data_IF_233875291739
#
_entry.id   IF_233875291739
#
_cell.length_a   1.000
_cell.length_b   1.000
_cell.length_c   1.000
_cell.angle_alpha   90.00
_cell.angle_beta   90.00
_cell.angle_gamma   90.00
#
_symmetry.space_group_name_H-M   'P 1'
#
loop_
_entity.id
_entity.type
_entity.pdbx_description
1 polymer ?
#
# COMPACT_ATOMS: atom_id res chain seq x y z
N UNK A 1 -2.24 -19.14 1.28
CA UNK A 1 -1.02 -19.08 0.18
C UNK A 1 -2.42 -18.76 -1.11
N UNK A 2 -1.97 -17.68 -2.21
CA UNK A 2 -2.65 -17.16 -2.63
C UNK A 2 -2.75 -18.42 -4.46
N UNK A 3 -3.60 -18.60 -5.23
CA UNK A 3 -4.20 -19.71 -6.21
C UNK A 3 -4.19 -19.74 -7.47
N UNK A 4 -3.57 -18.03 -7.73
CA UNK A 4 -4.03 -17.42 -9.13
C UNK A 4 -2.66 -16.61 -9.06
N UNK A 5 -2.05 -15.76 -10.20
CA UNK A 5 -1.50 -14.66 -10.42
C UNK A 5 -2.09 -13.13 -9.91
N UNK A 6 -3.55 -13.62 -10.37
CA UNK A 6 -4.63 -12.30 -10.11
C UNK A 6 -4.37 -11.97 -9.10
N UNK A 7 -4.79 -13.48 -7.69
CA UNK A 7 -4.49 -13.09 -6.41
C UNK A 7 -3.34 -12.39 -5.79
N UNK A 8 -2.24 -11.96 -6.32
CA UNK A 8 -1.34 -11.32 -6.02
C UNK A 8 -0.92 -9.96 -7.14
N UNK A 9 -2.53 -9.97 -7.68
CA UNK A 9 -2.77 -8.35 -8.49
C UNK A 9 -1.25 -8.10 -9.37
N UNK A 10 -1.52 -9.65 -10.12
CA UNK A 10 -1.21 -9.69 -11.69
C UNK A 10 -2.44 -8.76 -12.74
N UNK A 11 -2.66 -7.73 -12.84
CA UNK A 11 -3.54 -7.30 -13.29
C UNK A 11 -3.29 -6.09 -13.94
N UNK A 12 -3.25 -6.32 -15.36
CA UNK A 12 -2.96 -4.58 -15.91
C UNK A 12 -3.94 -3.88 -16.04
N UNK A 13 -3.27 -2.37 -15.22
CA UNK A 13 -4.17 -1.65 -15.10
C UNK A 13 -3.67 -0.07 -15.57
N UNK A 14 -4.73 0.94 -16.50
CA UNK A 14 -4.19 2.30 -16.35
C UNK A 14 -3.09 2.67 -15.27
N UNK A 15 -1.77 3.58 -15.73
CA UNK A 15 -1.10 3.95 -15.08
C UNK A 15 -1.52 4.78 -14.59
N UNK A 16 -2.28 5.96 -15.15
CA UNK A 16 -3.08 7.25 -14.69
C UNK A 16 -3.63 7.11 -13.80
N UNK A 17 -3.68 7.46 -12.73
CA UNK A 17 -4.55 7.67 -11.61
C UNK A 17 -6.52 8.18 -12.11
N UNK A 18 -6.32 9.14 -12.86
CA UNK A 18 -7.36 10.29 -13.23
C UNK A 18 -7.95 9.12 -14.33
N UNK A 19 -7.30 8.25 -15.21
CA UNK A 19 -8.14 7.66 -16.32
C UNK A 19 -8.89 6.28 -15.31
N UNK A 20 -8.63 6.22 -14.53
CA UNK A 20 -8.57 4.94 -13.74
C UNK A 20 -9.70 5.67 -12.81
N UNK A 21 -9.81 6.51 -12.30
CA UNK A 21 -11.01 7.15 -11.59
C UNK A 21 -12.24 7.49 -12.83
N UNK A 22 -11.85 7.76 -13.75
CA UNK A 22 -12.88 8.09 -15.01
C UNK A 22 -13.55 7.15 -15.55
N UNK A 23 -12.97 5.78 -15.34
CA UNK A 23 -13.08 4.65 -16.07
C UNK A 23 -13.95 3.63 -14.81
N UNK A 24 -13.99 4.37 -13.56
CA UNK A 24 -14.63 3.32 -12.96
C UNK A 24 -15.83 2.32 -13.09
N UNK A 25 -16.31 1.26 -12.64
CA UNK A 25 -17.35 0.86 -12.55
C UNK A 25 -18.66 1.48 -12.37
N UNK A 26 -18.45 2.09 -10.93
CA UNK A 26 -19.36 2.50 -10.14
C UNK A 26 -18.72 4.71 -10.03
N UNK A 27 -18.85 5.25 -10.95
CA UNK A 27 -18.15 6.73 -10.88
C UNK A 27 -18.90 7.52 -9.72
N UNK A 28 -20.31 6.91 -9.60
CA UNK A 28 -20.92 7.93 -8.28
C UNK A 28 -20.86 6.45 -6.69
N UNK A 29 -20.12 5.48 -6.72
CA UNK A 29 -19.41 4.94 -5.34
C UNK A 29 -19.33 6.35 -4.46
N UNK A 30 -19.25 6.21 -3.51
CA UNK A 30 -18.83 7.17 -1.78
C UNK A 30 -18.03 6.28 -1.10
N UNK A 31 -17.34 6.77 -0.25
CA UNK A 31 -16.53 6.37 0.79
C UNK A 31 -17.60 6.26 1.75
N UNK A 32 -17.58 5.00 2.37
CA UNK A 32 -18.58 4.72 3.71
C UNK A 32 -17.41 4.14 4.96
N UNK A 33 -17.83 4.39 6.00
CA UNK A 33 -16.99 4.99 7.31
C UNK A 33 -16.12 3.12 7.48
N UNK A 34 -15.09 3.76 8.10
CA UNK A 34 -14.44 1.83 8.53
C UNK A 34 -13.32 2.44 10.09
N UNK A 35 -13.75 1.26 10.23
CA UNK A 35 -13.20 1.14 11.99
C UNK A 35 -11.23 -0.16 11.73
N UNK A 36 -10.23 0.37 12.42
CA UNK A 36 -9.16 -0.07 12.12
C UNK A 36 -9.97 -1.74 12.76
N UNK A 37 -10.49 -1.81 13.75
CA UNK A 37 -10.82 -2.99 14.68
C UNK A 37 -11.28 -4.21 14.00
N UNK A 38 -12.19 -3.50 13.10
CA UNK A 38 -13.08 -4.03 11.50
C UNK A 38 -12.41 -4.73 10.40
N UNK A 39 -10.97 -4.28 10.64
CA UNK A 39 -10.51 -5.00 9.32
C UNK A 39 -8.57 -5.53 10.27
N UNK A 40 -9.42 -6.80 10.16
CA UNK A 40 -8.03 -7.46 10.79
C UNK A 40 -6.72 -7.92 9.95
N UNK A 41 -5.70 -8.09 10.18
CA UNK A 41 -4.32 -7.80 9.53
C UNK A 41 -4.35 -8.97 9.18
N UNK A 42 -4.14 -9.53 7.94
CA UNK A 42 -4.14 -11.13 7.37
C UNK A 42 -2.75 -11.47 8.24
N UNK A 43 -2.79 -13.30 8.98
CA UNK A 43 -1.66 -13.36 9.50
C UNK A 43 -1.07 -14.90 8.85
N UNK A 44 0.42 -15.40 8.80
CA UNK A 44 0.51 -16.13 8.11
C UNK A 44 2.47 -16.12 8.37
N UNK A 45 3.11 -17.27 8.58
CA UNK A 45 5.06 -17.07 8.61
C UNK A 45 5.52 -16.28 8.00
N UNK A 46 4.94 -15.75 6.69
CA UNK A 46 5.66 -14.52 6.05
C UNK A 46 5.26 -13.56 6.63
N UNK A 47 3.98 -13.07 7.05
CA UNK A 47 3.45 -12.11 7.46
C UNK A 47 4.29 -11.86 8.50
N UNK A 48 4.55 -12.57 9.87
CA UNK A 48 4.55 -13.06 10.96
C UNK A 48 6.31 -11.86 10.87
N UNK A 49 6.63 -12.59 10.35
CA UNK A 49 8.36 -12.49 9.89
C UNK A 49 8.59 -11.29 9.40
N UNK A 50 7.86 -10.59 8.39
CA UNK A 50 7.83 -9.37 7.90
C UNK A 50 7.60 -8.41 8.75
N UNK A 51 6.54 -8.34 9.26
CA UNK A 51 5.88 -7.53 10.45
C UNK A 51 6.53 -7.62 11.60
N UNK A 52 7.47 -8.32 11.68
CA UNK A 52 8.77 -7.82 12.96
C UNK A 52 9.84 -7.80 12.44
N UNK A 53 10.11 -7.70 10.94
CA UNK A 53 11.29 -7.14 10.80
C UNK A 53 10.85 -5.67 10.27
N UNK A 54 10.10 -5.31 9.76
CA UNK A 54 9.83 -4.23 9.58
C UNK A 54 9.46 -3.23 10.90
N UNK A 55 8.96 -3.51 11.78
CA UNK A 55 8.96 -3.23 13.29
C UNK A 55 10.09 -2.85 13.79
N UNK A 56 11.11 -3.78 13.87
CA UNK A 56 12.45 -3.63 14.16
C UNK A 56 13.30 -2.73 13.70
N UNK A 57 13.58 -2.83 12.01
CA UNK A 57 13.94 -2.16 11.52
C UNK A 57 14.08 -0.35 10.78
N UNK A 58 12.40 -0.17 11.01
CA UNK A 58 12.09 0.67 10.42
C UNK A 58 11.90 1.89 11.73
N UNK A 59 12.04 3.13 11.05
CA UNK A 59 11.82 3.97 12.09
C UNK A 59 10.65 4.31 12.72
N UNK A 60 9.78 4.61 13.99
CA UNK A 60 8.59 4.25 13.89
C UNK A 60 7.61 5.19 13.29
N UNK A 61 7.63 6.06 12.75
CA UNK A 61 6.86 6.95 11.49
C UNK A 61 7.14 6.30 10.82
N UNK A 62 7.83 5.81 10.00
CA UNK A 62 7.99 5.51 8.57
C UNK A 62 7.02 3.98 8.60
N UNK A 63 7.27 2.83 9.89
CA UNK A 63 6.32 1.62 10.18
C UNK A 63 4.50 2.41 10.21
N UNK A 64 4.57 3.56 11.26
CA UNK A 64 3.10 3.75 11.51
C UNK A 64 2.87 3.91 9.90
N UNK A 65 3.18 5.07 8.91
CA UNK A 65 3.10 5.41 7.84
C UNK A 65 2.42 3.70 6.62
N UNK A 66 3.42 3.18 7.08
CA UNK A 66 3.40 1.30 6.03
C UNK A 66 1.87 0.88 6.67
N UNK A 67 1.88 1.13 8.21
CA UNK A 67 0.52 0.77 8.66
C UNK A 67 -0.74 1.60 8.14
N UNK A 68 -1.29 2.90 8.12
CA UNK A 68 -1.70 3.74 7.59
C UNK A 68 -2.18 3.61 6.19
N UNK A 69 -0.66 2.95 5.06
CA UNK A 69 -1.21 2.93 3.68
C UNK A 69 -1.83 1.22 3.41
N UNK A 70 -1.55 0.46 4.51
CA UNK A 70 -2.48 -0.55 4.12
C UNK A 70 -3.63 -0.76 4.66
N UNK A 71 -3.92 0.13 5.73
CA UNK A 71 -5.78 0.81 5.99
C UNK A 71 -5.98 1.28 4.25
N UNK A 72 -5.71 2.34 4.64
CA UNK A 72 -6.17 3.07 3.88
C UNK A 72 -6.32 2.21 1.98
N UNK A 73 -5.59 1.05 1.61
CA UNK A 73 -5.74 0.25 0.77
C UNK A 73 -6.59 -0.87 0.56
N UNK A 74 -6.71 -1.13 2.05
CA UNK A 74 -7.47 -2.51 2.48
C UNK A 74 -8.12 -3.47 2.02
N UNK A 75 -8.42 -4.28 0.60
CA UNK A 75 -9.39 -5.18 0.39
C UNK A 75 -9.46 -6.56 1.23
N UNK A 76 -11.12 -6.81 1.53
CA UNK A 76 -11.28 -7.89 1.61
C UNK A 76 -12.71 -8.44 1.21
N UNK A 77 -12.48 -9.45 0.53
CA UNK A 77 -13.66 -9.85 -0.55
C UNK A 77 -14.85 -10.42 0.75
N UNK A 78 -16.03 -9.87 1.03
CA UNK A 78 -17.18 -10.63 1.00
C UNK A 78 -17.17 -11.62 0.40
N UNK A 79 -16.72 -13.37 0.64
CA UNK A 79 -17.36 -14.20 -0.22
C UNK A 79 -18.77 -13.93 -0.25
N UNK A 80 -20.43 -13.85 -0.80
CA UNK A 80 -21.09 -13.83 -0.94
C UNK A 80 -21.50 -15.82 -0.93
N UNK A 81 -22.06 -15.58 0.39
CA UNK A 81 -22.45 -17.60 0.80
C UNK A 81 -22.99 -17.89 -0.12
N UNK A 82 -23.88 -17.76 -0.53
CA UNK A 82 -24.89 -18.15 -1.75
C UNK A 82 -24.63 -18.87 -2.73
N UNK A 83 -23.45 -18.63 -3.15
CA UNK A 83 -22.90 -18.60 -4.46
C UNK A 83 -21.80 -20.25 -4.57
N UNK A 84 -20.72 -20.17 -3.15
CA UNK A 84 -19.79 -21.36 -3.15
C UNK A 84 -20.14 -22.69 -2.57
N UNK A 85 -21.40 -22.24 -1.83
CA UNK A 85 -22.03 -24.08 -1.26
C UNK A 85 -22.34 -24.96 -1.99
N UNK A 86 -22.74 -24.45 -3.47
CA UNK A 86 -23.36 -25.13 -4.41
C UNK A 86 -22.47 -25.89 -5.04
N UNK A 87 -21.06 -25.83 -5.00
CA UNK A 87 -19.76 -26.16 -5.54
C UNK A 87 -18.77 -27.13 -4.57
N UNK A 88 -18.96 -27.12 -3.35
CA UNK A 88 -17.36 -27.94 -2.76
C UNK A 88 -17.96 -28.42 -1.43
N UNK A 89 -19.41 -28.25 -1.08
CA UNK A 89 -19.46 -29.57 0.16
C UNK A 89 -18.64 -28.77 1.27
N UNK A 90 -18.60 -27.35 1.28
CA UNK A 90 -18.03 -26.94 2.66
C UNK A 90 -19.00 -26.62 3.81
N UNK A 91 -19.01 -26.49 5.01
CA UNK A 91 -19.80 -26.68 6.31
C UNK A 91 -19.61 -25.14 6.59
N UNK A 92 -20.55 -24.27 7.02
CA UNK A 92 -20.81 -22.84 7.20
C UNK A 92 -20.22 -22.04 8.61
N UNK A 93 -19.40 -23.19 9.03
CA UNK A 93 -18.95 -22.72 9.88
C UNK A 93 -17.37 -22.11 10.12
N UNK A 94 -16.58 -21.95 8.85
CA UNK A 94 -15.44 -21.64 8.38
C UNK A 94 -15.02 -20.12 7.60
N UNK A 95 -16.18 -19.26 7.82
CA UNK A 95 -16.32 -18.04 7.54
C UNK A 95 -16.06 -17.06 8.34
N UNK A 96 -14.92 -16.34 8.76
CA UNK A 96 -14.83 -15.13 9.46
C UNK A 96 -15.52 -14.13 8.61
N UNK A 97 -16.41 -13.76 8.65
CA UNK A 97 -16.95 -12.38 8.08
C UNK A 97 -16.23 -10.77 8.25
N UNK A 98 -15.45 -10.76 7.51
CA UNK A 98 -15.29 -9.25 7.62
C UNK A 98 -15.57 -8.13 6.90
N UNK A 99 -16.18 -6.93 7.56
CA UNK A 99 -16.87 -5.95 7.23
C UNK A 99 -15.65 -4.05 6.44
N UNK A 100 -14.79 -4.67 6.53
CA UNK A 100 -14.06 -3.48 6.53
C UNK A 100 -13.28 -3.61 5.22
N UNK A 101 -13.47 -2.15 4.01
CA UNK A 101 -13.32 -2.27 2.84
C UNK A 101 -12.50 -0.41 2.50
N UNK A 102 -11.28 -0.44 2.18
CA UNK A 102 -11.36 1.08 1.97
C UNK A 102 -11.22 1.49 0.26
N UNK A 103 -10.28 1.93 -0.21
CA UNK A 103 -10.02 2.41 -1.41
C UNK A 103 -10.51 1.52 -2.48
N UNK A 104 -9.66 -0.03 -2.63
CA UNK A 104 -10.06 -0.87 -3.64
C UNK A 104 -11.60 -1.56 -3.99
N UNK A 105 -12.36 -1.56 -2.73
CA UNK A 105 -13.30 -2.06 -3.46
C UNK A 105 -14.60 -1.04 -2.71
N UNK A 106 -14.71 0.25 -2.52
CA UNK A 106 -15.69 1.06 -2.98
C UNK A 106 -15.84 1.73 -4.40
N UNK A 107 -14.85 1.66 -4.84
CA UNK A 107 -13.95 2.24 -6.08
C UNK A 107 -14.23 1.54 -7.25
N UNK A 108 -13.02 0.13 -7.03
CA UNK A 108 -12.46 -0.98 -8.19
C UNK A 108 -12.79 -2.21 -7.34
N UNK A 109 -14.22 -2.66 -7.37
CA UNK A 109 -14.21 -4.22 -6.69
C UNK A 109 -14.15 -5.46 -7.67
N UNK A 110 -13.81 -4.72 -8.73
CA UNK A 110 -13.34 -5.97 -9.75
C UNK A 110 -11.74 -6.09 -9.65
N UNK A 111 -10.89 -5.19 -9.04
CA UNK A 111 -9.66 -5.39 -8.48
C UNK A 111 -9.32 -6.85 -8.01
N UNK A 112 -8.19 -6.92 -8.09
CA UNK A 112 -7.76 -8.58 -7.16
C UNK A 112 -6.44 -8.63 -6.94
N UNK A 113 -6.39 -8.73 -5.73
CA UNK A 113 -5.15 -8.99 -4.88
C UNK A 113 -5.66 -9.45 -4.00
N UNK A 114 -4.23 -9.99 -2.63
CA UNK A 114 -4.44 -10.69 -2.27
C UNK A 114 -4.53 -9.96 -0.75
N UNK A 115 -4.55 -9.94 0.34
CA UNK A 115 -4.67 -8.68 1.83
C UNK A 115 -2.90 -8.94 2.38
N UNK A 116 -2.93 -10.27 2.19
CA UNK A 116 -1.55 -10.66 2.39
C UNK A 116 -0.61 -10.04 1.65
N UNK A 117 -0.17 -9.86 0.55
CA UNK A 117 0.07 -9.64 -0.60
C UNK A 117 0.49 -7.90 -0.18
N UNK A 118 -0.51 -7.40 -0.13
CA UNK A 118 -0.97 -5.83 -0.30
C UNK A 118 -0.17 -5.31 1.30
N UNK A 119 -0.11 -6.08 2.25
CA UNK A 119 0.20 -5.70 3.48
C UNK A 119 1.99 -6.15 3.86
N UNK A 120 2.38 -7.38 3.04
CA UNK A 120 3.98 -7.27 2.95
C UNK A 120 4.15 -6.20 1.90
N UNK A 121 3.44 -5.51 0.57
CA UNK A 121 4.27 -4.30 0.00
C UNK A 121 4.04 -3.02 1.13
N UNK A 122 2.93 -2.62 1.82
CA UNK A 122 2.83 -1.88 2.54
C UNK A 122 3.98 -1.36 3.69
N UNK A 123 4.72 -2.78 3.82
CA UNK A 123 5.23 -2.52 4.92
C UNK A 123 6.60 -2.68 4.37
N UNK A 124 7.19 -2.50 2.97
CA UNK A 124 7.89 -2.45 2.91
C UNK A 124 8.22 -1.56 1.74
N UNK A 125 7.59 -0.77 1.31
CA UNK A 125 7.50 0.15 0.11
C UNK A 125 8.70 1.08 0.55
N UNK A 126 9.11 1.06 1.17
CA UNK A 126 9.77 2.36 2.28
C UNK A 126 11.14 1.82 3.13
N UNK A 127 11.12 0.70 2.73
CA UNK A 127 12.59 -0.44 3.47
C UNK A 127 13.55 0.93 2.84
N UNK A 128 13.75 0.98 1.61
CA UNK A 128 15.05 1.68 0.96
C UNK A 128 15.35 2.81 1.76
N UNK A 129 14.34 3.67 2.93
CA UNK A 129 14.36 4.79 3.45
C UNK A 129 15.35 5.06 4.31
N UNK A 130 15.69 4.20 5.22
CA UNK A 130 16.49 3.59 6.54
C UNK A 130 17.85 4.58 6.21
N UNK A 131 17.88 5.22 7.31
CA UNK A 131 19.57 5.57 7.28
C UNK A 131 20.84 4.81 6.86
N UNK A 132 20.77 3.34 7.41
CA UNK A 132 21.72 2.54 7.21
C UNK A 132 21.53 2.22 5.50
N UNK A 133 19.75 1.78 4.72
CA UNK A 133 20.06 1.42 3.15
C UNK A 133 20.46 2.42 2.34
N UNK A 134 19.86 3.75 2.75
CA UNK A 134 20.13 4.93 1.99
C UNK A 134 21.81 5.07 1.52
N UNK A 135 22.29 4.99 3.08
CA UNK A 135 24.04 5.10 2.57
C UNK A 135 24.36 3.78 2.06
N UNK A 136 24.39 2.71 1.93
CA UNK A 136 24.32 1.49 1.83
C UNK A 136 24.86 0.91 -0.15
N UNK A 137 24.02 2.21 -0.57
CA UNK A 137 23.74 2.21 -2.15
C UNK A 137 23.83 3.11 -3.00
N UNK A 138 24.16 2.97 -4.09
CA UNK A 138 24.28 4.47 -5.20
C UNK A 138 22.54 4.43 -5.52
N UNK A 139 21.94 2.95 -5.49
CA UNK A 139 20.45 2.84 -6.35
C UNK A 139 19.83 3.84 -5.75
N UNK A 140 18.74 4.34 -6.51
CA UNK A 140 17.28 4.99 -5.93
C UNK A 140 16.62 4.14 -4.69
N UNK A 141 16.25 4.84 -3.81
CA UNK A 141 15.80 3.79 -2.60
C UNK A 141 14.49 3.08 -3.48
N UNK A 142 13.63 3.20 -4.00
CA UNK A 142 12.77 2.52 -4.59
C UNK A 142 13.42 1.03 -5.05
N UNK A 143 14.30 1.42 -6.08
CA UNK A 143 15.08 -0.02 -7.00
C UNK A 143 15.51 -0.67 -5.79
N UNK A 144 16.58 -0.03 -4.63
CA UNK A 144 17.01 -1.02 -3.56
C UNK A 144 15.82 -1.44 -2.26
N UNK A 145 15.13 -0.73 -2.69
CA UNK A 145 13.82 -1.06 -1.56
C UNK A 145 12.97 -2.05 -1.99
N UNK A 146 12.88 -2.65 -3.17
CA UNK A 146 12.53 -3.55 -4.25
C UNK A 146 13.08 -4.88 -4.12
N UNK A 147 14.39 -4.77 -4.34
CA UNK A 147 15.15 -5.64 -4.38
C UNK A 147 15.77 -6.59 -3.24
N UNK A 148 15.56 -5.73 -1.91
CA UNK A 148 15.48 -6.18 -0.65
C UNK A 148 14.45 -6.83 -0.48
N UNK A 149 13.17 -6.24 -0.71
CA UNK A 149 11.99 -6.93 -0.65
C UNK A 149 11.64 -8.30 -0.95
N UNK A 150 12.10 -8.51 -2.38
CA UNK A 150 12.19 -9.72 -3.04
C UNK A 150 12.99 -10.83 -2.31
N UNK A 151 14.11 -10.23 -2.06
CA UNK A 151 15.00 -11.15 -1.19
C UNK A 151 14.88 -11.70 0.05
N UNK A 152 14.03 -10.40 1.19
CA UNK A 152 13.46 -11.12 1.91
C UNK A 152 12.77 -11.99 2.04
N UNK A 153 11.57 -11.01 1.19
CA UNK A 153 10.39 -12.65 0.86
C UNK A 153 10.86 -13.82 0.50
N UNK A 154 11.36 -13.74 -0.42
CA UNK A 154 12.06 -14.96 -1.29
C UNK A 154 12.85 -15.89 0.21
N UNK A 155 13.56 -15.56 0.79
CA UNK A 155 14.09 -16.00 2.16
C UNK A 155 13.33 -16.76 3.28
N UNK A 156 12.44 -15.85 3.60
CA UNK A 156 10.89 -16.15 4.25
C UNK A 156 10.09 -17.07 3.78
N UNK A 157 10.17 -17.71 2.06
CA UNK A 157 9.57 -18.45 2.20
C UNK A 157 7.92 -17.98 1.27
N UNK A 158 8.50 -16.90 1.10
CA UNK A 158 7.16 -15.82 0.09
C UNK A 158 7.22 -17.22 -1.35
N UNK A 159 5.94 -17.74 -2.06
CA UNK A 159 6.11 -17.91 -3.42
C UNK A 159 6.52 -16.77 -4.10
N UNK A 160 7.20 -17.54 -5.36
CA UNK A 160 7.86 -16.42 -6.13
C UNK A 160 6.99 -15.43 -6.43
N UNK A 161 5.50 -15.37 -7.06
CA UNK A 161 5.18 -14.60 -7.98
C UNK A 161 4.42 -13.33 -6.59
N UNK A 162 4.36 -13.49 -5.02
CA UNK A 162 3.92 -12.82 -4.61
C UNK A 162 5.25 -12.00 -4.10
N UNK A 163 6.16 -12.65 -4.12
CA UNK A 163 7.78 -11.85 -3.71
C UNK A 163 7.68 -10.33 -4.66
N UNK A 164 7.52 -11.42 -6.01
CA UNK A 164 8.33 -10.63 -7.47
C UNK A 164 6.95 -9.11 -7.49
N UNK A 165 5.58 -9.82 -7.78
CA UNK A 165 4.37 -8.65 -7.50
C UNK A 165 4.68 -7.41 -5.99
N UNK A 166 5.38 -7.73 -4.86
CA UNK A 166 5.93 -6.96 -4.04
C UNK A 166 6.79 -5.95 -4.58
N UNK A 167 8.33 -6.92 -5.24
CA UNK A 167 9.51 -6.04 -5.66
C UNK A 167 8.49 -5.36 -6.51
N UNK A 168 7.89 -5.54 -7.89
CA UNK A 168 7.53 -4.59 -8.91
C UNK A 168 6.69 -3.69 -8.22
N UNK A 169 6.22 -3.55 -7.48
CA UNK A 169 4.71 -2.95 -6.68
C UNK A 169 6.18 -1.30 -6.14
N UNK A 170 7.14 -1.96 -5.28
CA UNK A 170 7.82 -1.63 -4.66
C UNK A 170 8.52 -0.46 -5.49
N UNK A 171 9.49 -1.19 -6.21
CA UNK A 171 10.18 -0.38 -7.51
C UNK A 171 9.54 0.44 -8.28
N UNK A 172 8.30 0.87 -8.00
CA UNK A 172 7.01 1.86 -9.06
C UNK A 172 6.44 2.22 -8.40
N UNK A 173 6.64 2.31 -7.13
CA UNK A 173 5.53 3.13 -5.96
C UNK A 173 5.11 4.82 -6.34
N UNK A 174 6.41 5.47 -6.78
CA UNK A 174 6.78 6.62 -6.94
C UNK A 174 6.44 6.95 -8.32
N UNK A 175 6.68 5.74 -9.44
CA UNK A 175 6.28 5.67 -10.39
C UNK A 175 4.74 6.37 -11.24
N UNK A 176 3.80 7.29 -10.80
CA UNK A 176 2.57 7.97 -10.84
C UNK A 176 3.28 8.66 -12.24
N UNK A 177 2.09 8.65 -13.19
CA UNK A 177 2.11 9.39 -14.20
C UNK A 177 1.09 8.73 -15.41
N UNK A 178 1.06 9.47 -16.55
CA UNK A 178 -0.02 9.50 -17.54
C UNK A 178 -0.50 8.38 -18.88
N UNK A 179 0.36 7.47 -18.43
CA UNK A 179 0.63 7.12 -19.91
C UNK A 179 1.56 5.45 -19.67
N UNK A 180 0.92 4.18 -20.28
CA UNK A 180 1.11 2.90 -19.91
C UNK A 180 0.35 2.13 -19.29
N UNK A 181 0.59 1.08 -18.33
CA UNK A 181 0.03 0.47 -17.54
C UNK A 181 0.65 -0.25 -16.42
N UNK A 182 0.12 -0.38 -15.16
CA UNK A 182 0.46 -1.21 -13.96
C UNK A 182 0.13 -2.13 -13.20
N UNK A 183 -0.08 -2.32 -12.33
CA UNK A 183 -0.27 -3.69 -11.44
C UNK A 183 -1.64 -3.24 -10.49
N UNK A 184 -2.30 -4.05 -10.57
CA UNK A 184 -3.45 -3.66 -9.29
C UNK A 184 -2.96 -3.15 -8.30
N UNK A 185 -1.96 -3.97 -7.40
CA UNK A 185 -1.29 -3.94 -6.45
C UNK A 185 -0.87 -2.62 -5.87
N UNK A 186 0.24 -1.92 -7.62
CA UNK A 186 0.89 -0.59 -8.11
C UNK A 186 0.17 0.39 -7.75
N UNK A 187 -1.41 0.16 -8.74
CA UNK A 187 -2.29 1.09 -8.16
C UNK A 187 -2.93 1.51 -6.68
N UNK A 188 -3.68 1.01 -6.19
CA UNK A 188 -3.68 0.71 -4.64
C UNK A 188 -2.80 1.45 -4.06
N UNK A 189 -1.70 0.65 -3.72
CA UNK A 189 -0.26 1.49 -3.23
C UNK A 189 -0.42 3.13 -3.78
N UNK A 190 -0.42 3.26 -5.28
CA UNK A 190 -0.29 4.84 -5.53
C UNK A 190 -1.57 5.54 -4.70
N UNK A 191 -2.24 5.36 -4.81
CA UNK A 191 -3.68 6.32 -4.25
C UNK A 191 -3.83 5.93 -2.66
N UNK A 192 -2.99 5.19 -2.01
CA UNK A 192 -2.72 5.33 -0.29
C UNK A 192 -1.58 5.72 0.08
N UNK A 193 -0.78 5.72 -0.55
CA UNK A 193 0.68 6.65 -0.32
C UNK A 193 0.60 8.25 -0.72
N UNK A 194 -0.17 8.09 -1.77
CA UNK A 194 -0.23 9.94 -2.25
C UNK A 194 -1.12 10.60 -1.51
N UNK A 195 -2.52 9.63 -1.01
CA UNK A 195 -3.32 10.20 0.43
C UNK A 195 -2.87 10.40 1.64
N UNK A 196 -1.67 9.42 2.12
CA UNK A 196 -0.89 9.74 3.68
C UNK A 196 0.04 10.45 3.21
N UNK A 197 0.56 11.13 2.17
CA UNK A 197 2.01 12.21 1.75
C UNK A 197 1.53 13.27 1.45
N UNK A 198 0.37 13.43 0.44
CA UNK A 198 0.08 14.67 -0.16
C UNK A 198 -1.36 15.47 0.38
N UNK A 199 -2.11 14.26 0.46
CA UNK A 199 -3.39 14.75 0.93
C UNK A 199 -4.51 14.41 -0.35
N UNK A 200 -3.95 13.70 -1.71
CA UNK A 200 -4.39 13.79 -2.34
C UNK A 200 -5.44 12.35 -2.92
N UNK A 201 -6.88 12.83 -3.55
CA UNK A 201 -7.82 12.05 -3.77
C UNK A 201 -8.62 11.35 -2.06
N UNK A 202 -8.60 12.71 -1.42
CA UNK A 202 -9.09 12.16 -0.25
C UNK A 202 -10.71 11.57 -0.24
N UNK A 203 -11.33 11.59 -1.10
CA UNK A 203 -12.84 11.38 -1.20
C UNK A 203 -12.74 10.06 -1.59
N UNK A 204 -11.92 9.63 -1.75
CA UNK A 204 -11.58 7.89 -2.07
C UNK A 204 -11.64 7.17 -0.55
N UNK A 205 -11.41 7.71 0.72
CA UNK A 205 -11.76 7.41 2.67
C UNK A 205 -12.67 8.04 3.00
N UNK A 206 -13.71 7.70 3.69
CA UNK A 206 -14.31 8.69 4.35
C UNK A 206 -13.94 9.00 5.61
N UNK A 207 -13.78 9.76 6.15
CA UNK A 207 -12.96 10.83 7.27
C UNK A 207 -13.16 10.33 8.25
N UNK A 208 -13.80 9.53 8.89
CA UNK A 208 -14.30 8.44 10.14
C UNK A 208 -13.02 7.34 10.12
N UNK A 209 -12.71 7.07 8.89
CA UNK A 209 -11.77 5.82 8.14
C UNK A 209 -10.44 6.35 8.46
N UNK A 210 -10.23 7.89 8.23
CA UNK A 210 -9.10 8.18 7.88
C UNK A 210 -8.42 8.65 9.57
N UNK A 211 -9.64 8.78 10.83
CA UNK A 211 -9.51 9.74 11.90
C UNK A 211 -8.97 8.05 12.80
N UNK A 212 -10.17 6.96 12.73
CA UNK A 212 -9.88 5.32 12.79
C UNK A 212 -8.72 5.29 13.06
N UNK A 213 -8.04 5.18 11.65
CA UNK A 213 -6.80 5.19 11.22
C UNK A 213 -5.73 5.63 12.17
N UNK A 214 -5.57 6.92 11.89
CA UNK A 214 -4.61 7.67 12.56
C UNK A 214 -4.44 7.98 14.16
N UNK A 215 -5.90 7.42 14.71
CA UNK A 215 -5.55 7.24 16.03
C UNK A 215 -4.95 5.52 16.63
N UNK A 216 -5.21 4.90 15.64
CA UNK A 216 -4.15 3.65 15.74
C UNK A 216 -3.09 3.23 15.45
N UNK A 217 -2.72 4.26 14.37
CA UNK A 217 -1.37 4.71 13.43
C UNK A 217 -1.25 6.17 13.35
N UNK A 218 -0.33 6.59 14.67
CA UNK A 218 -0.07 8.09 14.54
C UNK A 218 1.03 8.55 13.62
N UNK A 219 0.11 10.08 13.24
CA UNK A 219 1.79 10.21 12.25
C UNK A 219 2.78 10.69 12.64
N UNK A 220 2.92 11.71 13.70
CA UNK A 220 3.95 11.68 14.76
C UNK A 220 4.80 12.93 13.91
N UNK A 221 4.27 13.72 13.48
CA UNK A 221 5.06 14.76 12.60
C UNK A 221 5.50 14.01 11.24
N UNK A 222 4.73 12.98 10.23
CA UNK A 222 5.21 12.34 9.76
C UNK A 222 5.27 13.60 8.34
N UNK A 223 4.78 14.70 8.25
CA UNK A 223 4.73 15.09 7.24
C UNK A 223 6.49 15.84 6.74
N UNK A 224 6.41 16.33 7.74
CA UNK A 224 8.17 17.45 8.28
C UNK A 224 9.30 15.85 7.61
N UNK A 225 8.82 14.60 8.84
CA UNK A 225 9.94 13.67 8.36
C UNK A 225 10.10 12.90 7.18
N UNK A 226 9.21 12.68 6.45
CA UNK A 226 8.94 12.33 4.93
C UNK A 226 9.63 13.60 3.58
N UNK A 227 9.25 14.46 4.36
CA UNK A 227 9.98 15.76 3.43
C UNK A 227 10.72 15.51 3.33
N UNK A 228 11.97 15.21 4.98
CA UNK A 228 13.03 15.53 5.10
C UNK A 228 14.39 14.33 4.28
N UNK A 229 13.20 13.26 4.65
CA UNK A 229 13.56 12.00 3.55
C UNK A 229 13.56 11.86 2.51
N UNK A 230 12.98 12.71 1.55
CA UNK A 230 13.24 13.14 0.09
C UNK A 230 14.35 14.04 0.28
N UNK A 231 14.12 15.12 1.15
CA UNK A 231 14.97 15.77 0.45
C UNK A 231 17.12 14.83 0.82
N UNK A 232 16.82 14.12 1.85
CA UNK A 232 17.97 13.65 1.89
C UNK A 232 18.42 12.22 0.87
N UNK A 233 17.41 11.78 0.36
CA UNK A 233 17.18 11.21 -1.16
C UNK A 233 17.84 11.65 -2.33
N UNK A 234 17.64 13.06 -2.56
CA UNK A 234 17.90 14.03 -3.56
C UNK A 234 19.43 14.13 -3.48
N UNK A 235 19.57 14.42 -1.90
CA UNK A 235 21.05 15.00 -1.79
C UNK A 235 21.89 13.98 -1.83
N UNK A 236 21.98 13.02 -1.27
CA UNK A 236 22.86 11.76 -1.53
C UNK A 236 22.90 10.67 -2.66
N UNK A 237 21.89 11.34 -3.22
CA UNK A 237 21.66 10.58 -4.58
C UNK A 237 21.11 11.45 -5.73
N UNK A 238 21.50 12.69 -6.56
CA UNK A 238 21.33 13.74 -6.90
C UNK A 238 20.89 13.06 -8.67
N UNK A 239 21.17 11.51 -9.44
CA UNK A 239 20.12 10.79 -9.99
C UNK A 239 19.41 9.99 -9.83
N UNK A 240 18.55 9.85 -8.68
CA UNK A 240 17.36 9.18 -8.07
C UNK A 240 16.58 9.25 -8.64
N UNK A 241 15.67 7.77 -8.70
CA UNK A 241 14.47 8.33 -9.41
C UNK A 241 13.42 9.31 -8.69
N UNK A 242 13.54 9.64 -7.48
CA UNK A 242 12.72 10.33 -6.77
C UNK A 242 12.98 11.89 -7.54
N UNK A 243 14.06 12.16 -7.95
CA UNK A 243 14.14 13.77 -8.69
C UNK A 243 13.40 13.82 -10.35
N UNK A 244 12.64 12.70 -10.66
CA UNK A 244 11.60 13.39 -11.49
C UNK A 244 9.89 13.64 -10.90
N UNK A 245 10.09 13.68 -8.96
CA UNK A 245 8.97 14.29 -8.90
C UNK A 245 9.52 15.72 -8.45
N UNK A 246 9.03 16.54 -9.05
CA UNK A 246 9.60 18.18 -9.10
C UNK A 246 8.61 18.63 -7.59
N UNK A 247 9.80 19.72 -7.04
CA UNK A 247 8.67 20.16 -5.59
C UNK A 247 8.10 19.10 -4.57
N UNK A 248 8.58 17.90 -5.01
CA UNK A 248 8.11 16.65 -3.98
C UNK A 248 7.68 16.67 -2.09
N UNK A 249 9.50 17.61 -1.58
CA UNK A 249 9.37 17.79 -0.38
C UNK A 249 7.97 18.52 0.36
N UNK A 250 7.92 19.35 -0.96
CA UNK A 250 7.07 21.14 -0.65
C UNK A 250 5.59 20.10 -0.85
N UNK A 251 5.54 19.47 -1.85
CA UNK A 251 4.08 19.33 -1.77
C UNK A 251 3.57 18.07 -0.65
N UNK A 252 4.52 17.47 -0.26
CA UNK A 252 4.41 16.96 1.17
C UNK A 252 3.64 17.78 2.26
N UNK A 253 5.07 18.69 2.33
CA UNK A 253 4.80 19.94 3.68
C UNK A 253 3.30 20.72 3.31
N UNK A 254 2.75 20.46 2.00
CA UNK A 254 1.43 21.12 1.79
C UNK A 254 0.24 20.27 2.13
N UNK A 255 0.41 19.06 2.47
CA UNK A 255 -0.91 18.26 2.90
C UNK A 255 -1.70 18.71 3.32
N UNK A 256 -2.67 19.44 3.31
CA UNK A 256 -3.89 20.20 3.92
C UNK A 256 -4.58 19.22 4.81
N UNK A 257 -4.91 17.95 4.10
CA UNK A 257 -6.08 16.65 4.25
C UNK A 257 -5.55 16.44 5.58
N UNK A 258 -4.29 15.86 5.59
CA UNK A 258 -3.45 15.16 6.58
C UNK A 258 -2.82 16.46 7.57
N UNK A 259 -2.70 17.52 7.46
CA UNK A 259 -2.24 18.27 8.38
C UNK A 259 -2.95 18.28 10.03
N UNK A 260 -4.22 18.19 10.07
CA UNK A 260 -4.95 17.96 11.55
C UNK A 260 -4.93 17.15 12.04
N UNK A 261 -3.72 15.93 11.90
CA UNK A 261 -3.55 14.66 12.06
C UNK A 261 -1.86 14.54 12.29
N UNK A 262 -1.36 15.48 11.48
CA UNK A 262 0.41 15.53 11.62
C UNK A 262 0.83 15.19 13.43
#
# INVERSE_FOLDING_TARGET
MSKTIEDNGWTAVSRSLEKLLSNRKNPESKATPLRVEDMPLPSSPVVDAIMKHARDRLPKQIFSHSMRVYYYGTFMHHRDITQCCALYEATATDIMTYTGQAIAMQHFPEWRYSPETYLLASLLHDIGTTDANMSSTQLSFEFQGGIQALNLLTQNGAPQSTAESVCETIIRHQDVGDTGNITTLTAVIHFATLLDNVGANPELVHKDTIESVVKTWPREGWTGCFAATVRKETKLKPWSHTTKIEDFAEKVEANETMHPYD
#
